data_IF_006979798091
#
_entry.id   IF_006979798091
#
_cell.length_a   1.000
_cell.length_b   1.000
_cell.length_c   1.000
_cell.angle_alpha   90.00
_cell.angle_beta   90.00
_cell.angle_gamma   90.00
#
_symmetry.space_group_name_H-M   'P 1'
#
loop_
_entity.id
_entity.type
_entity.pdbx_description
1 polymer ?
#
# COMPACT_ATOMS: atom_id res chain seq x y z
N UNK A 1 8.65 23.44 -16.05
CA UNK A 1 7.13 23.67 -15.96
C UNK A 1 6.85 22.73 -14.29
N UNK A 2 7.09 23.81 -13.53
CA UNK A 2 6.63 23.07 -11.83
C UNK A 2 6.04 22.86 -11.96
N UNK A 3 5.31 21.21 -10.99
CA UNK A 3 4.01 21.10 -10.51
C UNK A 3 3.39 21.90 -9.60
N UNK A 4 2.43 22.53 -10.30
CA UNK A 4 1.85 23.61 -9.50
C UNK A 4 0.79 22.71 -8.22
N UNK A 5 0.55 22.07 -8.28
CA UNK A 5 -0.21 20.91 -7.44
C UNK A 5 0.18 19.81 -6.33
N UNK A 6 1.22 19.78 -6.14
CA UNK A 6 2.08 18.92 -5.33
C UNK A 6 1.09 19.34 -3.84
N UNK A 7 0.40 18.09 -3.66
CA UNK A 7 -0.33 18.17 -2.22
C UNK A 7 0.64 17.87 -1.29
N UNK A 8 0.98 18.95 -0.24
CA UNK A 8 1.13 19.22 1.41
C UNK A 8 0.86 18.01 2.17
N UNK A 9 1.09 16.57 1.77
CA UNK A 9 1.01 15.38 2.13
C UNK A 9 0.69 15.51 4.06
N UNK A 10 1.99 16.42 4.55
CA UNK A 10 1.29 16.85 5.80
C UNK A 10 0.88 17.66 6.47
N UNK A 11 0.02 18.40 5.59
CA UNK A 11 -1.15 19.69 6.08
C UNK A 11 -2.60 18.97 6.02
N UNK A 12 -2.79 17.83 5.28
CA UNK A 12 -3.82 17.57 4.87
C UNK A 12 -4.34 16.07 5.90
N UNK A 13 -5.33 16.79 6.49
CA UNK A 13 -5.88 15.57 7.73
C UNK A 13 -6.32 14.24 7.37
N UNK A 14 -5.74 13.25 8.08
CA UNK A 14 -6.01 11.74 7.67
C UNK A 14 -7.54 11.89 7.08
N UNK A 15 -8.55 12.28 7.70
CA UNK A 15 -10.02 12.10 7.49
C UNK A 15 -10.14 12.86 6.49
N UNK A 16 -9.66 13.61 5.62
CA UNK A 16 -9.97 14.82 4.87
C UNK A 16 -9.73 14.23 3.27
N UNK A 17 -8.74 13.18 2.97
CA UNK A 17 -8.39 12.34 2.01
C UNK A 17 -9.04 11.67 1.58
N UNK A 18 -10.52 11.32 1.86
CA UNK A 18 -11.63 11.07 0.97
C UNK A 18 -12.23 12.13 0.23
N UNK A 19 -12.22 13.50 0.70
CA UNK A 19 -12.81 14.36 0.23
C UNK A 19 -12.13 14.99 -1.33
N UNK A 20 -10.55 14.76 -1.18
CA UNK A 20 -9.44 14.91 -2.16
C UNK A 20 -9.66 13.47 -3.19
N UNK A 21 -10.37 12.83 -3.62
CA UNK A 21 -10.55 11.64 -4.30
C UNK A 21 -11.32 11.99 -5.34
N UNK A 22 -11.02 12.19 -6.72
CA UNK A 22 -11.26 12.37 -7.77
C UNK A 22 -11.69 11.42 -7.92
N UNK A 23 -10.84 9.97 -7.96
CA UNK A 23 -11.50 9.14 -8.85
C UNK A 23 -11.48 7.49 -7.90
N UNK A 24 -12.56 6.95 -7.91
CA UNK A 24 -12.40 5.48 -6.83
C UNK A 24 -12.42 4.32 -8.12
N UNK A 25 -11.07 3.18 -7.91
CA UNK A 25 -10.58 2.55 -8.63
C UNK A 25 -11.56 1.20 -7.53
N UNK A 26 -12.22 0.18 -7.94
CA UNK A 26 -12.76 -0.44 -7.15
C UNK A 26 -11.80 -1.96 -7.54
N UNK A 27 -11.53 -3.18 -6.30
CA UNK A 27 -11.23 -4.45 -6.92
C UNK A 27 -11.73 -5.25 -8.02
N UNK A 28 -11.54 -5.61 -8.80
CA UNK A 28 -12.33 -6.88 -9.21
C UNK A 28 -12.79 -7.54 -8.38
N UNK A 29 -13.88 -8.42 -8.86
CA UNK A 29 -14.68 -9.05 -8.11
C UNK A 29 -14.03 -10.65 -8.28
N UNK A 30 -14.14 -11.37 -7.11
CA UNK A 30 -13.65 -12.03 -7.55
C UNK A 30 -14.09 -13.82 -6.39
N UNK A 31 -14.73 -14.76 -7.13
CA UNK A 31 -14.92 -16.10 -6.74
C UNK A 31 -14.49 -16.16 -4.89
N UNK A 32 -15.61 -16.80 -4.15
CA UNK A 32 -15.36 -17.28 -3.01
C UNK A 32 -14.36 -18.30 -2.67
N UNK A 33 -13.88 -19.59 -3.67
CA UNK A 33 -13.51 -20.03 -3.59
C UNK A 33 -11.65 -20.12 -4.25
N UNK A 34 -11.69 -18.41 -4.92
CA UNK A 34 -10.87 -18.60 -5.90
C UNK A 34 -9.12 -18.68 -4.19
N UNK A 35 -8.29 -19.77 -5.32
CA UNK A 35 -6.88 -19.97 -4.82
C UNK A 35 -5.82 -18.67 -4.63
N UNK A 36 -6.33 -17.89 -5.13
CA UNK A 36 -5.60 -16.75 -4.76
C UNK A 36 -6.41 -15.20 -5.32
N UNK A 37 -7.12 -14.81 -4.03
CA UNK A 37 -7.95 -14.09 -3.92
C UNK A 37 -7.08 -12.69 -4.04
N UNK A 38 -5.92 -12.54 -3.89
CA UNK A 38 -5.01 -11.22 -3.71
C UNK A 38 -4.95 -10.83 -4.94
N UNK A 39 -4.15 -11.76 -6.15
CA UNK A 39 -4.29 -11.58 -7.22
C UNK A 39 -5.18 -11.23 -8.51
N UNK A 40 -6.46 -12.02 -7.89
CA UNK A 40 -7.82 -12.04 -8.39
C UNK A 40 -8.78 -10.85 -8.47
N UNK A 41 -8.28 -10.11 -7.58
CA UNK A 41 -8.55 -8.28 -6.87
C UNK A 41 -8.47 -7.25 -7.77
N UNK A 42 -7.14 -7.69 -8.25
CA UNK A 42 -6.58 -6.59 -8.92
C UNK A 42 -6.96 -5.86 -10.21
N UNK A 43 -7.36 -4.54 -9.88
CA UNK A 43 -7.54 -3.65 -10.87
C UNK A 43 -6.63 -3.87 -12.22
N UNK A 44 -7.66 -3.84 -13.53
CA UNK A 44 -7.18 -3.87 -14.86
C UNK A 44 -6.25 -3.04 -15.21
N UNK A 45 -6.09 -1.80 -14.68
CA UNK A 45 -5.25 -0.74 -14.98
C UNK A 45 -4.04 -1.11 -14.09
N UNK A 46 -3.54 -2.24 -13.64
CA UNK A 46 -2.57 -2.81 -13.22
C UNK A 46 -2.49 -4.01 -13.06
N UNK A 47 -0.97 -4.32 -12.78
CA UNK A 47 -0.07 -5.68 -12.89
C UNK A 47 0.75 -5.83 -11.88
N UNK A 48 0.69 -7.04 -11.86
CA UNK A 48 1.84 -7.78 -10.76
C UNK A 48 3.37 -8.40 -11.53
N UNK A 49 4.33 -7.72 -11.11
CA UNK A 49 5.36 -8.14 -11.80
C UNK A 49 6.78 -8.30 -10.97
N UNK A 50 7.88 -8.36 -11.31
CA UNK A 50 9.08 -8.15 -10.49
C UNK A 50 9.42 -6.69 -10.02
N UNK A 51 9.41 -6.72 -9.01
CA UNK A 51 9.56 -5.30 -8.17
C UNK A 51 11.48 -5.08 -8.48
N UNK A 52 11.88 -3.52 -9.05
CA UNK A 52 13.38 -3.84 -8.94
C UNK A 52 14.12 -4.21 -7.70
N UNK A 53 15.03 -4.86 -8.10
CA UNK A 53 15.68 -4.60 -6.19
C UNK A 53 16.60 -3.90 -5.83
N UNK A 54 15.99 -3.55 -4.50
CA UNK A 54 16.78 -1.97 -3.88
C UNK A 54 18.42 -2.27 -4.19
N UNK A 55 18.91 -3.39 -4.62
CA UNK A 55 19.93 -3.06 -4.65
C UNK A 55 20.36 -3.06 -6.30
N UNK A 56 19.40 -2.80 -7.15
CA UNK A 56 19.50 -2.73 -8.65
C UNK A 56 19.84 -0.80 -8.59
N UNK A 57 19.67 -0.17 -7.45
CA UNK A 57 19.68 1.17 -7.07
C UNK A 57 20.78 1.70 -6.57
N UNK A 58 21.66 0.55 -5.73
CA UNK A 58 22.42 0.78 -4.55
C UNK A 58 23.51 0.12 -5.30
N UNK A 59 24.66 -0.25 -6.78
CA UNK A 59 25.38 -0.72 -7.57
C UNK A 59 26.61 -1.39 -7.31
N UNK A 60 26.49 -1.32 -6.00
CA UNK A 60 28.37 -1.60 -5.52
C UNK A 60 28.40 -2.20 -3.54
N UNK A 61 27.10 -2.49 -3.15
CA UNK A 61 27.57 -2.36 -1.88
C UNK A 61 27.55 -3.57 -1.28
N UNK A 62 26.65 -5.02 -1.99
CA UNK A 62 26.58 -6.17 -1.35
C UNK A 62 26.72 -7.79 -1.65
N UNK A 63 27.79 -8.50 -1.71
CA UNK A 63 28.41 -9.47 -2.79
C UNK A 63 27.89 -10.68 -1.41
N UNK A 64 26.83 -10.20 -0.61
CA UNK A 64 26.45 -11.10 0.08
C UNK A 64 24.92 -11.79 0.44
N UNK A 65 24.42 -11.31 -0.40
CA UNK A 65 22.83 -11.29 -0.78
C UNK A 65 22.50 -12.06 -1.85
N UNK A 66 21.45 -13.15 -1.33
CA UNK A 66 20.97 -14.01 -2.31
C UNK A 66 20.21 -13.79 -3.63
N UNK A 67 20.77 -13.72 -5.30
CA UNK A 67 20.84 -12.67 -5.96
C UNK A 67 19.27 -13.00 -6.47
N UNK A 68 18.40 -14.10 -5.84
CA UNK A 68 17.07 -15.05 -6.29
C UNK A 68 15.84 -14.45 -5.40
N UNK A 69 16.19 -13.34 -4.44
CA UNK A 69 14.89 -12.47 -3.78
C UNK A 69 14.24 -11.92 -4.47
N UNK A 70 12.77 -12.15 -5.85
CA UNK A 70 12.30 -11.84 -6.32
C UNK A 70 11.32 -11.28 -5.56
N UNK A 71 11.32 -9.71 -5.30
CA UNK A 71 10.38 -9.06 -4.48
C UNK A 71 9.17 -8.79 -5.68
N UNK A 72 8.24 -9.52 -5.76
CA UNK A 72 6.85 -8.76 -6.63
C UNK A 72 6.32 -7.19 -6.28
N UNK A 73 6.27 -6.95 -7.15
CA UNK A 73 5.59 -5.25 -6.93
C UNK A 73 4.27 -4.85 -7.85
N UNK A 74 3.26 -4.09 -7.62
CA UNK A 74 2.69 -3.71 -8.20
C UNK A 74 2.86 -2.55 -9.57
N UNK A 75 2.24 -2.42 -10.27
CA UNK A 75 2.83 -1.73 -11.90
C UNK A 75 1.68 -1.06 -12.60
N UNK A 76 1.41 0.60 -12.47
CA UNK A 76 0.38 0.64 -13.88
C UNK A 76 0.88 0.51 -15.06
N UNK A 77 -0.32 -0.35 -16.02
CA UNK A 77 0.15 -0.04 -17.52
C UNK A 77 -1.37 1.04 -17.70
N UNK A 78 -1.45 1.77 -17.46
CA UNK A 78 -2.00 3.19 -18.10
C UNK A 78 -1.70 4.56 -16.91
N UNK A 79 -2.62 5.32 -17.50
CA UNK A 79 -2.12 6.48 -16.96
C UNK A 79 -2.70 6.57 -15.46
N UNK A 80 -2.88 7.04 -14.45
CA UNK A 80 -3.52 6.99 -13.40
C UNK A 80 -3.06 8.71 -12.72
N UNK A 81 -4.53 9.10 -12.89
CA UNK A 81 -4.52 10.66 -12.13
C UNK A 81 -3.93 10.90 -10.80
N UNK A 82 -3.51 11.82 -10.40
CA UNK A 82 -3.27 12.08 -8.83
C UNK A 82 -4.75 12.49 -8.43
N UNK A 83 -4.84 11.89 -7.01
CA UNK A 83 -6.29 11.43 -6.28
C UNK A 83 -7.26 10.41 -6.74
N UNK A 84 -6.44 9.61 -7.32
CA UNK A 84 -7.36 8.06 -7.51
C UNK A 84 -6.75 7.82 -6.09
N UNK A 85 -8.13 7.05 -5.44
CA UNK A 85 -8.81 6.10 -4.07
C UNK A 85 -8.50 4.89 -4.50
N UNK A 86 -7.95 4.01 -3.84
CA UNK A 86 -7.58 2.28 -4.27
C UNK A 86 -8.09 1.87 -2.66
N UNK A 87 -8.96 0.86 -2.49
CA UNK A 87 -9.21 -0.51 -1.63
C UNK A 87 -10.79 0.16 -0.97
N UNK A 88 -11.22 -0.61 -0.25
CA UNK A 88 -10.00 -0.77 0.93
C UNK A 88 -9.17 -1.89 1.62
N UNK A 89 -8.48 -1.87 2.03
CA UNK A 89 -7.12 -2.90 2.09
C UNK A 89 -8.03 -4.18 2.57
N UNK A 90 -7.87 -5.27 2.30
CA UNK A 90 -8.56 -6.82 2.95
C UNK A 90 -7.23 -7.88 3.08
N UNK A 91 -8.02 -7.80 4.47
CA UNK A 91 -6.92 -9.04 5.12
C UNK A 91 -7.46 -9.82 6.28
N UNK A 92 -6.64 -11.03 7.25
CA UNK A 92 -7.36 -11.28 8.66
C UNK A 92 -7.64 -10.15 9.16
N UNK A 93 -8.51 -10.15 10.13
CA UNK A 93 -8.19 -9.27 11.48
C UNK A 93 -8.24 -9.90 12.68
N UNK A 94 -7.11 -9.56 13.06
CA UNK A 94 -6.63 -9.65 14.41
C UNK A 94 -6.79 -9.03 15.82
N UNK A 95 -7.34 -8.88 16.79
CA UNK A 95 -7.47 -7.80 18.07
C UNK A 95 -5.78 -8.34 18.83
N UNK A 96 -5.54 -7.11 19.67
CA UNK A 96 -4.30 -6.92 19.82
C UNK A 96 -3.68 -8.50 20.74
N UNK A 97 -4.87 -8.55 21.45
CA UNK A 97 -3.99 -10.05 22.54
C UNK A 97 -4.18 -11.53 21.69
N UNK A 98 -5.27 -11.29 20.36
CA UNK A 98 -5.40 -12.51 19.71
C UNK A 98 -4.42 -12.97 18.33
N UNK A 99 -3.01 -11.60 18.45
CA UNK A 99 -2.16 -12.25 17.27
C UNK A 99 -1.12 -13.21 17.66
N UNK A 100 -1.20 -14.17 16.73
CA UNK A 100 -0.32 -15.72 17.10
C UNK A 100 1.42 -14.70 17.38
N UNK A 101 1.93 -16.00 18.43
CA UNK A 101 3.52 -15.20 18.96
C UNK A 101 4.13 -15.13 17.70
N UNK A 102 4.08 -16.65 16.87
CA UNK A 102 4.68 -16.82 15.52
C UNK A 102 3.70 -16.20 14.32
N UNK A 103 3.21 -15.13 14.56
CA UNK A 103 2.86 -14.72 13.54
C UNK A 103 3.75 -13.70 13.02
N UNK A 104 3.98 -14.05 11.13
CA UNK A 104 5.07 -12.98 10.31
C UNK A 104 4.31 -11.65 10.57
N UNK A 105 4.98 -10.51 11.21
CA UNK A 105 3.87 -9.62 11.30
C UNK A 105 4.32 -8.72 10.00
N UNK A 106 4.98 -9.19 8.96
CA UNK A 106 5.51 -8.05 7.45
C UNK A 106 4.31 -7.41 7.20
N UNK A 107 3.30 -8.03 6.77
CA UNK A 107 2.30 -7.83 6.19
C UNK A 107 1.00 -7.44 6.84
N UNK A 108 1.48 -6.76 8.26
CA UNK A 108 0.41 -5.80 9.73
C UNK A 108 0.42 -5.15 9.08
N UNK A 109 -0.93 -4.43 9.18
CA UNK A 109 -1.40 -2.74 9.11
C UNK A 109 -2.05 -2.95 10.61
N UNK A 110 -1.65 -1.97 11.44
CA UNK A 110 -2.29 -1.30 12.50
C UNK A 110 -3.29 -0.65 11.88
N UNK A 111 -4.88 -0.83 12.62
CA UNK A 111 -6.42 -0.15 12.45
C UNK A 111 -6.35 0.79 13.67
N UNK A 112 -6.40 1.71 14.04
CA UNK A 112 -6.55 2.63 15.42
C UNK A 112 -8.14 2.72 15.39
N UNK A 113 -8.59 2.31 16.34
CA UNK A 113 -10.73 2.75 16.74
C UNK A 113 -10.36 3.84 17.90
N UNK A 114 -9.43 4.36 18.12
CA UNK A 114 -8.95 5.62 19.13
C UNK A 114 -7.27 5.85 19.11
N UNK A 115 -7.17 6.19 20.43
CA UNK A 115 -5.74 6.40 20.74
C UNK A 115 -4.56 5.50 21.24
N UNK A 116 -6.00 4.59 22.28
CA UNK A 116 -5.03 3.20 22.76
C UNK A 116 -5.87 1.89 22.14
N UNK A 117 -6.34 2.32 21.53
CA UNK A 117 -7.54 0.71 21.07
C UNK A 117 -7.37 0.71 19.55
N UNK A 118 -6.74 -0.57 18.61
CA UNK A 118 -6.81 -0.69 17.56
C UNK A 118 -6.16 -2.36 17.61
N UNK A 119 -6.83 -2.45 16.29
CA UNK A 119 -6.51 -4.10 15.29
C UNK A 119 -6.04 -4.26 14.43
N UNK A 120 -5.89 -5.27 14.27
CA UNK A 120 -4.45 -5.61 12.85
C UNK A 120 -5.00 -6.30 11.66
N UNK A 121 -4.72 -5.84 10.58
CA UNK A 121 -4.82 -6.85 9.23
C UNK A 121 -3.89 -7.23 8.78
N UNK A 122 -3.81 -8.65 9.36
CA UNK A 122 -2.73 -9.54 8.25
C UNK A 122 -3.30 -9.71 7.19
N UNK A 123 -2.32 -9.07 6.38
CA UNK A 123 -2.41 -9.75 4.60
C UNK A 123 -1.43 -10.59 4.43
N UNK A 124 -1.20 -11.13 4.92
CA UNK A 124 -0.16 -12.72 4.54
C UNK A 124 -0.98 -13.51 4.03
N UNK A 125 -1.83 -14.24 4.38
CA UNK A 125 -2.87 -14.82 3.16
C UNK A 125 -3.76 -14.67 1.85
N UNK A 126 -3.01 -14.87 0.79
CA UNK A 126 -3.17 -14.68 -0.48
C UNK A 126 -5.01 -14.96 -0.73
N UNK A 127 -5.44 -15.76 -0.11
CA UNK A 127 -7.03 -16.31 -0.14
C UNK A 127 -7.82 -15.32 0.45
N UNK A 128 -7.14 -14.53 1.49
CA UNK A 128 -8.04 -13.66 2.36
C UNK A 128 -7.66 -12.42 2.42
N UNK A 129 -6.95 -12.08 1.75
CA UNK A 129 -6.10 -10.51 1.39
C UNK A 129 -7.24 -10.06 0.24
N UNK A 130 -6.94 -8.76 -0.31
CA UNK A 130 -6.64 -8.30 -2.02
C UNK A 130 -5.14 -7.83 -2.25
N UNK A 131 -5.16 -7.05 -3.34
CA UNK A 131 -3.87 -7.19 -4.29
C UNK A 131 -3.05 -6.03 -3.31
N UNK A 132 -3.66 -5.11 -2.71
CA UNK A 132 -3.25 -3.88 -2.30
C UNK A 132 -1.90 -4.56 -1.34
N UNK A 133 -1.45 -6.21 -0.50
CA UNK A 133 -0.40 -6.69 0.11
C UNK A 133 0.54 -6.51 -0.72
N UNK A 134 0.35 -6.48 -2.17
CA UNK A 134 1.93 -6.55 -3.16
C UNK A 134 2.39 -5.36 -2.96
N UNK A 135 1.96 -4.11 -3.05
CA UNK A 135 2.44 -2.84 -3.06
C UNK A 135 3.33 -2.51 -2.20
N UNK A 136 4.44 -2.15 -2.47
CA UNK A 136 5.87 -2.44 -1.68
C UNK A 136 6.20 -0.87 -1.04
N UNK A 137 6.64 -0.78 -0.24
CA UNK A 137 7.00 0.65 0.67
C UNK A 137 8.02 1.49 -0.34
N UNK A 138 7.46 2.63 -0.18
CA UNK A 138 7.98 3.97 -0.95
C UNK A 138 9.65 3.94 -0.36
N UNK A 139 10.72 4.14 -1.02
CA UNK A 139 12.10 4.62 -0.41
C UNK A 139 12.55 5.50 -0.42
N UNK A 140 11.75 6.68 -1.32
CA UNK A 140 12.26 8.01 -1.03
C UNK A 140 10.69 8.55 -1.19
N UNK A 141 10.46 10.15 -0.96
CA UNK A 141 9.73 10.43 -1.18
C UNK A 141 9.37 10.70 -3.06
N UNK A 142 10.47 10.70 -3.61
CA UNK A 142 10.51 11.18 -5.06
C UNK A 142 9.91 9.58 -5.61
N UNK A 143 9.89 8.73 -4.80
CA UNK A 143 9.47 7.02 -5.80
C UNK A 143 8.08 6.99 -5.14
N UNK A 144 7.81 7.45 -3.61
CA UNK A 144 6.38 7.43 -3.31
C UNK A 144 5.26 7.93 -4.73
N UNK A 145 4.28 6.92 -4.88
CA UNK A 145 3.39 7.46 -5.85
C UNK A 145 2.15 7.31 -4.84
N UNK A 146 1.73 6.74 -4.06
CA UNK A 146 0.89 6.64 -2.89
C UNK A 146 1.08 7.02 -1.29
N UNK A 147 -0.24 7.31 -1.33
CA UNK A 147 -0.13 7.44 0.40
C UNK A 147 -1.25 6.84 1.24
N UNK A 148 -0.98 5.88 2.17
CA UNK A 148 -1.88 5.35 2.98
C UNK A 148 -2.37 5.99 3.50
N UNK A 149 -3.53 5.98 4.03
CA UNK A 149 -4.88 6.62 4.94
C UNK A 149 -5.81 5.56 5.46
N UNK A 150 -5.61 6.09 6.64
CA UNK A 150 -7.22 5.24 7.26
C UNK A 150 -8.18 6.31 7.66
N UNK A 151 -9.62 5.98 6.91
CA UNK A 151 -10.99 6.69 6.95
C UNK A 151 -11.90 5.47 7.34
N UNK A 152 -12.59 5.78 8.46
CA UNK A 152 -13.66 4.89 9.15
C UNK A 152 -13.40 3.87 9.52
N UNK A 153 -11.76 3.55 10.07
CA UNK A 153 -11.14 1.89 10.67
C UNK A 153 -11.20 1.85 9.27
N UNK A 154 -10.86 1.76 8.10
CA UNK A 154 -10.25 1.11 6.95
C UNK A 154 -8.82 1.91 6.20
N UNK A 155 -8.40 1.07 5.93
CA UNK A 155 -7.24 1.63 5.19
C UNK A 155 -7.20 1.83 3.50
N UNK A 156 -7.04 2.70 3.22
CA UNK A 156 -7.31 2.98 1.43
C UNK A 156 -5.72 3.84 1.45
N UNK A 157 -5.48 3.73 -0.29
CA UNK A 157 -4.40 3.88 -0.85
C UNK A 157 -5.22 5.26 -1.82
N UNK A 158 -4.64 6.65 -1.71
CA UNK A 158 -4.80 7.86 -2.39
C UNK A 158 -2.84 7.90 -3.70
N UNK A 159 -3.07 7.82 -4.72
CA UNK A 159 -2.09 8.66 -5.50
C UNK A 159 -1.92 10.14 -5.57
N UNK A 160 -0.94 10.28 -4.38
CA UNK A 160 -0.53 11.39 -4.31
C UNK A 160 0.41 12.39 -5.22
N UNK A 161 0.39 11.75 -6.88
CA UNK A 161 0.80 12.38 -7.86
C UNK A 161 0.37 11.54 -8.94
N UNK A 162 0.51 12.03 -10.39
CA UNK A 162 0.22 11.10 -11.54
C UNK A 162 1.26 9.89 -11.41
N UNK A 163 0.75 8.82 -11.76
CA UNK A 163 1.46 7.82 -12.07
C UNK A 163 1.15 7.73 -13.34
N UNK A 164 2.71 6.93 -14.22
CA UNK A 164 2.66 6.83 -15.31
C UNK A 164 2.20 5.06 -15.76
N UNK A 165 1.92 4.81 -16.92
CA UNK A 165 2.10 3.44 -17.59
C UNK A 165 3.42 3.40 -17.15
N UNK A 166 3.49 1.85 -17.05
CA UNK A 166 5.11 0.99 -16.67
C UNK A 166 5.82 1.89 -15.32
N UNK A 167 5.02 2.66 -14.23
CA UNK A 167 5.32 2.74 -13.60
C UNK A 167 5.34 2.05 -12.16
N UNK A 168 5.64 1.87 -10.97
CA UNK A 168 5.40 1.13 -9.74
C UNK A 168 4.83 1.92 -8.84
N UNK A 169 3.60 0.82 -8.32
CA UNK A 169 3.05 1.56 -7.01
C UNK A 169 3.54 1.22 -5.42
N UNK A 170 4.38 2.62 -5.41
CA UNK A 170 4.51 2.50 -3.82
C UNK A 170 4.27 3.11 -2.89
N UNK A 171 4.46 2.75 -1.69
CA UNK A 171 3.47 3.37 -0.61
C UNK A 171 4.16 3.79 0.59
N UNK A 172 3.70 5.29 1.40
CA UNK A 172 4.41 5.21 2.24
C UNK A 172 3.13 6.03 3.52
N UNK A 173 3.16 6.02 4.36
CA UNK A 173 2.50 6.49 5.44
C UNK A 173 1.72 7.79 5.34
N UNK A 174 0.89 8.63 5.55
CA UNK A 174 0.17 10.02 5.28
C UNK A 174 1.12 10.47 6.81
N UNK A 175 2.04 11.64 6.23
CA UNK A 175 2.78 12.36 7.58
C UNK A 175 1.93 12.78 8.50
N UNK A 176 0.55 13.42 8.46
CA UNK A 176 -0.58 13.29 9.34
C UNK A 176 -0.47 12.54 11.07
N UNK A 177 -0.43 11.46 10.16
CA UNK A 177 -0.69 10.11 11.18
C UNK A 177 0.99 9.64 12.31
N UNK A 178 1.87 10.28 11.55
CA UNK A 178 3.42 9.73 11.99
C UNK A 178 3.46 10.45 13.68
N UNK A 179 2.67 10.85 14.11
CA UNK A 179 2.78 11.11 15.58
C UNK A 179 1.57 9.73 16.07
N UNK A 180 1.78 8.76 15.55
CA UNK A 180 0.86 7.33 15.77
C UNK A 180 1.58 6.08 15.64
N UNK A 181 2.42 6.77 14.81
CA UNK A 181 3.28 5.31 14.21
C UNK A 181 4.86 5.62 14.30
N UNK A 182 5.17 5.87 14.81
CA UNK A 182 6.96 6.16 15.48
C UNK A 182 6.79 4.90 16.40
N UNK A 183 6.49 3.41 16.06
CA UNK A 183 7.30 1.99 16.58
C UNK A 183 7.21 1.35 15.33
N UNK A 184 8.81 1.05 14.41
CA UNK A 184 8.74 -0.17 14.57
C UNK A 184 9.72 -0.92 15.59
#
# INVERSE_FOLDING_TARGET
MEDAGSWDLSAIPEEKFDELAVYLVRDQPCEDDCPNRAEASLPRNLVLKDSLPWMAIIGDLCEAFDKTCHVQGIWSTDFIPRGTRFGPLVGEIYRQDEVPPEANRKFFWRVYCSEEDFYYIDCLDVKKSNWMRYVNPAYSTKAQTLVACQIKRQIYFYTCRTVLPDEELTVWYCKSSLSVWDIR
#
